data_IF_975510689867
#
_entry.id   IF_975510689867
#
_cell.length_a   1.000
_cell.length_b   1.000
_cell.length_c   1.000
_cell.angle_alpha   90.00
_cell.angle_beta   90.00
_cell.angle_gamma   90.00
#
_symmetry.space_group_name_H-M   'P 1'
#
loop_
_entity.id
_entity.type
_entity.pdbx_description
1 polymer ?
#
# COMPACT_ATOMS: atom_id res chain seq x y z
N UNK A 1 -16.46 -29.91 31.14
CA UNK A 1 -15.79 -31.13 29.53
C UNK A 1 -15.22 -30.37 28.37
N UNK A 2 -13.61 -29.50 28.70
CA UNK A 2 -13.22 -28.69 27.72
C UNK A 2 -12.20 -29.75 26.68
N UNK A 3 -13.33 -30.29 25.95
CA UNK A 3 -12.77 -30.52 24.77
C UNK A 3 -12.23 -29.91 24.03
N UNK A 4 -11.07 -28.94 24.07
CA UNK A 4 -10.05 -28.55 23.14
C UNK A 4 -9.78 -29.31 21.94
N UNK A 5 -10.36 -29.54 20.52
CA UNK A 5 -10.02 -30.19 19.92
C UNK A 5 -8.40 -30.24 19.53
N UNK A 6 -7.93 -31.17 19.62
CA UNK A 6 -6.52 -31.66 19.18
C UNK A 6 -6.35 -31.92 17.85
N UNK A 7 -6.57 -30.69 17.04
CA UNK A 7 -6.56 -30.86 15.83
C UNK A 7 -4.98 -32.32 15.22
N UNK A 8 -5.59 -33.37 15.13
CA UNK A 8 -5.09 -34.75 14.77
C UNK A 8 -3.88 -34.17 13.08
N UNK A 9 -2.68 -33.52 13.28
CA UNK A 9 -2.62 -33.67 11.99
C UNK A 9 -2.56 -35.09 11.33
N UNK A 10 -3.84 -35.15 10.08
CA UNK A 10 -3.53 -36.36 9.27
C UNK A 10 -2.44 -36.13 8.39
N UNK A 11 -1.72 -37.21 8.77
CA UNK A 11 -0.31 -37.51 8.12
C UNK A 11 -0.60 -38.22 6.76
N UNK A 12 -1.80 -37.91 6.20
CA UNK A 12 -2.05 -38.90 5.19
C UNK A 12 -2.82 -37.58 3.99
N UNK A 13 -1.34 -37.75 3.08
CA UNK A 13 -1.12 -36.67 1.35
C UNK A 13 -2.84 -37.14 0.56
N UNK A 14 -3.46 -36.22 0.81
CA UNK A 14 -4.66 -36.18 0.40
C UNK A 14 -5.49 -34.78 0.18
N UNK A 15 -6.50 -34.80 -0.87
CA UNK A 15 -7.52 -33.33 -0.98
C UNK A 15 -8.16 -33.26 -0.01
N UNK A 16 -8.72 -33.99 1.36
CA UNK A 16 -9.27 -33.85 1.84
C UNK A 16 -9.29 -32.64 3.07
N UNK A 17 -8.29 -31.58 2.82
CA UNK A 17 -8.47 -30.49 3.66
C UNK A 17 -8.59 -29.46 2.69
N UNK A 18 -8.56 -29.46 1.25
CA UNK A 18 -9.24 -28.37 0.29
C UNK A 18 -11.04 -28.71 0.28
N UNK A 19 -11.06 -29.98 0.36
CA UNK A 19 -12.53 -30.42 0.14
C UNK A 19 -13.15 -29.76 1.49
N UNK A 20 -12.64 -29.89 2.65
CA UNK A 20 -13.03 -29.55 4.12
C UNK A 20 -13.12 -27.56 4.19
N UNK A 21 -11.60 -27.16 3.76
CA UNK A 21 -11.82 -25.57 4.06
C UNK A 21 -12.16 -24.80 2.64
N UNK A 22 -11.85 -25.66 1.21
CA UNK A 22 -12.03 -24.78 0.10
C UNK A 22 -13.97 -24.90 0.18
N UNK A 23 -14.46 -25.97 -0.45
CA UNK A 23 -15.47 -26.51 -0.56
C UNK A 23 -16.86 -26.93 0.52
N UNK A 24 -16.16 -27.05 1.88
CA UNK A 24 -17.18 -27.38 2.60
C UNK A 24 -17.64 -26.12 3.05
N UNK A 25 -18.45 -25.44 2.65
CA UNK A 25 -19.79 -24.14 3.15
C UNK A 25 -19.49 -23.32 4.42
N UNK A 26 -18.07 -23.24 5.32
CA UNK A 26 -18.05 -22.85 6.28
C UNK A 26 -17.42 -21.12 5.81
N UNK A 27 -17.06 -20.96 4.58
CA UNK A 27 -17.11 -19.69 4.13
C UNK A 27 -15.74 -18.79 4.78
N UNK A 28 -15.20 -19.80 5.61
CA UNK A 28 -13.67 -19.10 6.08
C UNK A 28 -12.92 -18.78 4.95
N UNK A 29 -12.53 -19.44 4.15
CA UNK A 29 -11.47 -19.27 3.45
C UNK A 29 -12.05 -18.48 2.32
N UNK A 30 -13.17 -18.02 1.80
CA UNK A 30 -13.48 -17.13 1.06
C UNK A 30 -13.93 -15.84 1.59
N UNK A 31 -13.81 -15.44 2.96
CA UNK A 31 -14.05 -14.67 4.03
C UNK A 31 -12.38 -14.08 3.74
N UNK A 32 -11.43 -15.12 4.17
CA UNK A 32 -10.07 -14.74 3.74
C UNK A 32 -9.62 -13.75 2.44
N UNK A 33 -10.31 -14.61 1.86
CA UNK A 33 -9.71 -13.70 0.25
C UNK A 33 -10.13 -12.48 0.00
N UNK A 34 -11.52 -12.63 0.44
CA UNK A 34 -12.40 -11.36 0.25
C UNK A 34 -11.97 -10.14 1.00
N UNK A 35 -11.14 -10.33 2.64
CA UNK A 35 -10.63 -9.37 3.20
C UNK A 35 -9.36 -9.27 2.94
N UNK A 36 -8.20 -10.56 2.08
CA UNK A 36 -7.33 -9.99 1.50
C UNK A 36 -7.27 -9.15 0.14
N UNK A 37 -8.01 -9.34 -0.37
CA UNK A 37 -8.68 -8.36 -1.70
C UNK A 37 -8.50 -7.29 -1.51
N UNK A 38 -9.52 -6.82 -0.57
CA UNK A 38 -10.37 -5.78 0.29
C UNK A 38 -9.02 -4.88 0.47
N UNK A 39 -8.11 -5.47 1.69
CA UNK A 39 -6.44 -4.99 2.40
C UNK A 39 -6.02 -4.30 0.93
N UNK A 40 -5.45 -5.74 0.09
CA UNK A 40 -4.40 -5.03 -1.16
C UNK A 40 -5.35 -3.76 -2.06
N UNK A 41 -6.44 -3.83 -2.23
CA UNK A 41 -7.17 -2.36 -2.62
C UNK A 41 -6.86 -1.44 -2.08
N UNK A 42 -7.44 -1.48 -1.03
CA UNK A 42 -7.39 -0.35 -0.39
C UNK A 42 -6.26 0.33 0.22
N UNK A 43 -4.57 -0.58 0.08
CA UNK A 43 -3.15 -0.09 0.22
C UNK A 43 -3.07 0.35 -1.30
N UNK A 44 -3.05 -0.68 -2.42
CA UNK A 44 -2.46 -0.50 -3.70
C UNK A 44 -2.81 0.93 -4.26
N UNK A 45 -4.22 1.15 -4.14
CA UNK A 45 -4.89 2.06 -5.26
C UNK A 45 -3.78 3.34 -4.44
N UNK A 46 -3.73 4.51 -3.32
CA UNK A 46 -3.13 5.06 -3.30
C UNK A 46 -1.96 5.17 -3.02
N UNK A 47 -1.03 3.76 -2.88
CA UNK A 47 0.24 3.83 -3.06
C UNK A 47 0.76 4.14 -4.77
N UNK A 48 -0.24 3.21 -5.61
CA UNK A 48 0.21 3.91 -6.85
C UNK A 48 -0.02 5.02 -7.26
N UNK A 49 -0.81 6.08 -7.08
CA UNK A 49 -2.10 7.35 -7.45
C UNK A 49 -0.45 8.50 -6.36
N UNK A 50 -0.25 8.22 -5.33
CA UNK A 50 0.88 8.78 -4.66
C UNK A 50 1.83 8.66 -5.21
N UNK A 51 2.17 7.51 -5.51
CA UNK A 51 3.83 7.33 -6.12
C UNK A 51 3.86 7.70 -7.63
N UNK A 52 2.84 7.83 -8.56
CA UNK A 52 2.71 8.08 -9.56
C UNK A 52 2.73 9.88 -9.75
N UNK A 53 2.20 10.43 -8.69
CA UNK A 53 2.17 12.02 -8.38
C UNK A 53 3.15 12.64 -8.21
N UNK A 54 4.02 11.68 -6.80
CA UNK A 54 5.50 12.19 -6.47
C UNK A 54 6.34 11.76 -7.41
N UNK A 55 6.21 10.82 -8.18
CA UNK A 55 7.04 10.68 -9.57
C UNK A 55 6.77 11.49 -10.64
N UNK A 56 5.88 12.12 -11.28
CA UNK A 56 5.63 12.72 -12.15
C UNK A 56 6.16 14.43 -11.25
N UNK A 57 6.27 14.50 -10.48
CA UNK A 57 6.58 16.16 -9.68
C UNK A 57 7.99 16.26 -9.68
N UNK A 58 8.51 14.94 -8.77
CA UNK A 58 9.79 15.16 -9.31
C UNK A 58 10.72 14.84 -10.59
N UNK A 59 10.52 14.69 -11.57
CA UNK A 59 10.54 14.34 -12.78
C UNK A 59 10.29 16.11 -13.55
N UNK A 60 9.29 16.39 -12.89
CA UNK A 60 8.57 17.84 -13.92
C UNK A 60 10.27 18.62 -13.98
N UNK A 61 10.40 19.07 -15.21
CA UNK A 61 11.55 20.02 -15.51
C UNK A 61 11.42 21.47 -14.91
N UNK A 62 9.84 21.73 -15.17
CA UNK A 62 9.65 23.14 -14.88
C UNK A 62 9.64 23.36 -13.29
N UNK A 63 9.96 22.64 -12.39
CA UNK A 63 9.41 22.44 -10.85
C UNK A 63 10.80 21.85 -10.04
N UNK A 64 11.83 22.62 -10.70
CA UNK A 64 13.28 21.83 -10.01
C UNK A 64 13.04 22.61 -8.21
N UNK A 65 12.72 21.28 -7.55
CA UNK A 65 13.13 21.52 -6.08
C UNK A 65 15.19 21.59 -5.71
N UNK A 66 15.10 22.62 -5.29
CA UNK A 66 16.35 22.66 -4.46
C UNK A 66 16.18 21.87 -3.10
N UNK A 67 17.06 20.25 -3.82
CA UNK A 67 17.26 19.45 -2.74
C UNK A 67 16.21 18.46 -2.78
N UNK A 68 16.06 18.25 -4.20
CA UNK A 68 15.35 17.04 -4.70
C UNK A 68 16.12 15.69 -3.92
N UNK A 69 16.81 15.31 -3.94
CA UNK A 69 17.50 14.48 -3.34
C UNK A 69 17.20 13.57 -2.06
N UNK A 70 17.49 15.25 -1.33
CA UNK A 70 17.12 14.58 -0.06
C UNK A 70 15.73 14.60 0.91
N UNK A 71 14.34 14.89 -0.08
CA UNK A 71 13.11 14.82 -0.54
C UNK A 71 13.24 13.08 -0.56
N UNK A 72 13.67 12.66 -1.88
CA UNK A 72 13.15 11.48 -2.28
C UNK A 72 14.01 10.24 -1.44
N UNK A 73 15.08 10.93 -0.58
CA UNK A 73 15.80 9.88 0.65
C UNK A 73 14.77 9.95 1.79
N UNK A 74 13.89 11.00 2.17
CA UNK A 74 13.11 11.10 3.15
C UNK A 74 11.86 10.38 3.02
N UNK A 75 11.12 10.11 1.73
CA UNK A 75 10.01 9.69 1.19
C UNK A 75 10.51 7.73 0.76
N UNK A 76 11.90 7.65 1.30
CA UNK A 76 12.30 6.28 1.06
C UNK A 76 12.15 5.63 2.22
N UNK A 77 12.63 6.32 3.05
CA UNK A 77 13.74 6.21 4.07
C UNK A 77 12.01 4.96 5.21
N UNK A 78 10.98 5.29 4.95
CA UNK A 78 9.37 3.92 5.80
C UNK A 78 10.17 2.74 5.21
N UNK A 79 10.15 2.40 4.01
CA UNK A 79 10.84 1.12 2.86
C UNK A 79 11.68 0.66 3.89
N UNK A 80 13.05 1.59 4.25
CA UNK A 80 14.15 0.97 4.85
C UNK A 80 14.02 0.19 6.67
N UNK A 81 12.90 0.50 6.68
CA UNK A 81 12.84 0.30 8.35
C UNK A 81 12.15 -1.18 7.93
N UNK A 82 12.34 -2.29 9.27
CA UNK A 82 12.31 -3.35 8.81
C UNK A 82 10.60 -3.81 9.29
N UNK A 83 9.69 -4.57 8.75
CA UNK A 83 8.36 -4.95 9.13
C UNK A 83 8.05 -4.89 10.65
N UNK A 84 8.81 -5.73 11.26
CA UNK A 84 8.78 -6.02 12.63
C UNK A 84 9.06 -4.51 13.59
N UNK A 85 9.78 -3.90 13.45
CA UNK A 85 9.86 -2.39 13.98
C UNK A 85 9.04 -1.85 14.04
N UNK A 86 8.52 -1.77 12.31
CA UNK A 86 7.08 -0.93 12.09
C UNK A 86 5.76 -1.81 12.98
N UNK A 87 5.74 -2.32 12.94
CA UNK A 87 4.75 -3.46 13.85
C UNK A 87 4.63 -3.11 14.95
N UNK A 88 5.44 -3.09 15.69
CA UNK A 88 6.06 -2.40 17.48
C UNK A 88 5.25 -1.44 17.66
N UNK A 89 6.26 -0.22 16.82
CA UNK A 89 5.96 1.08 16.73
C UNK A 89 4.39 1.36 16.31
N UNK A 90 3.93 0.71 15.65
CA UNK A 90 2.14 1.43 15.39
C UNK A 90 1.15 0.65 16.33
N UNK A 91 1.64 -0.53 16.71
CA UNK A 91 0.88 -1.79 18.23
C UNK A 91 1.33 -0.74 19.42
N UNK A 92 2.05 -0.23 20.09
CA UNK A 92 2.74 0.92 20.93
C UNK A 92 1.59 2.06 20.40
N UNK A 93 1.20 2.96 19.20
CA UNK A 93 0.72 4.05 19.05
C UNK A 93 -0.78 3.64 19.34
N UNK A 94 -1.04 2.89 18.77
CA UNK A 94 -2.66 2.44 18.63
C UNK A 94 -3.22 1.35 19.97
N UNK A 95 -2.52 1.01 20.45
CA UNK A 95 -2.73 0.13 21.59
C UNK A 95 -4.09 1.13 22.59
N UNK A 96 -4.49 0.17 23.61
CA UNK A 96 -5.70 0.97 24.51
C UNK A 96 -5.34 2.30 24.94
N UNK A 97 -3.74 2.24 25.88
CA UNK A 97 -3.21 3.37 26.27
C UNK A 97 -2.18 4.22 25.24
N UNK A 98 -2.17 3.95 24.09
CA UNK A 98 -1.51 4.64 23.66
C UNK A 98 -1.31 6.19 22.80
N UNK A 99 -0.85 7.23 22.01
CA UNK A 99 -1.19 8.39 22.36
C UNK A 99 -2.00 8.94 20.70
N UNK A 100 -1.56 7.35 20.14
CA UNK A 100 -3.19 7.67 18.59
C UNK A 100 -4.36 7.61 19.05
N UNK A 101 -4.27 6.75 19.88
CA UNK A 101 -6.06 5.60 20.37
C UNK A 101 -6.54 7.07 21.63
N UNK A 102 -5.15 8.10 22.31
CA UNK A 102 -5.81 8.98 23.16
C UNK A 102 -6.20 10.04 22.08
N UNK A 103 -5.24 10.59 21.47
CA UNK A 103 -5.79 11.32 20.40
C UNK A 103 -7.29 10.99 19.53
N UNK A 104 -7.49 10.20 18.95
CA UNK A 104 -8.96 9.27 18.66
C UNK A 104 -10.00 9.33 19.43
N UNK A 105 -9.40 8.89 20.84
CA UNK A 105 -10.68 9.51 21.85
C UNK A 105 -11.30 10.27 22.32
N UNK A 106 -9.98 11.55 21.94
CA UNK A 106 -10.38 12.89 22.28
C UNK A 106 -11.58 13.49 21.06
N UNK A 107 -11.26 13.05 19.85
CA UNK A 107 -12.08 13.52 18.94
C UNK A 107 -13.49 12.46 18.88
N UNK A 108 -13.75 11.79 19.43
CA UNK A 108 -14.68 11.39 19.34
C UNK A 108 -14.99 9.87 18.78
N UNK A 109 -13.68 9.63 18.25
CA UNK A 109 -13.82 8.53 17.12
C UNK A 109 -13.37 7.39 17.55
N UNK A 110 -13.00 7.33 18.36
CA UNK A 110 -13.12 5.32 19.21
C UNK A 110 -13.86 5.58 20.71
N UNK A 111 -14.13 4.07 20.71
CA UNK A 111 -14.79 3.77 22.52
C UNK A 111 -13.64 3.36 23.07
N UNK A 112 -13.86 3.63 24.57
CA UNK A 112 -12.52 3.02 25.72
C UNK A 112 -12.33 1.39 25.18
N UNK A 113 -12.46 0.71 24.48
CA UNK A 113 -12.11 -0.50 24.00
C UNK A 113 -10.40 -0.59 23.20
N UNK A 114 -10.35 0.53 22.78
CA UNK A 114 -9.23 1.10 21.94
C UNK A 114 -9.60 0.75 20.35
N UNK A 115 -8.79 0.70 19.23
CA UNK A 115 -9.17 0.85 17.82
C UNK A 115 -8.55 -0.31 17.60
N UNK A 116 -7.68 -1.20 18.04
CA UNK A 116 -7.12 -2.46 17.48
C UNK A 116 -7.85 -3.40 17.67
N UNK A 117 -8.73 -3.38 18.61
CA UNK A 117 -10.13 -4.17 18.93
C UNK A 117 -11.64 -4.23 18.04
N UNK A 118 -11.18 -3.07 17.08
CA UNK A 118 -12.37 -3.04 16.40
C UNK A 118 -11.92 -3.58 14.96
N UNK A 119 -12.50 -4.08 14.30
CA UNK A 119 -12.39 -5.58 13.02
C UNK A 119 -11.69 -3.79 12.15
N UNK A 120 -12.73 -2.96 11.98
CA UNK A 120 -12.51 -1.88 10.42
C UNK A 120 -11.31 -0.98 10.68
N UNK A 121 -11.04 -0.30 12.33
CA UNK A 121 -10.54 0.20 12.26
C UNK A 121 -8.56 -0.37 12.32
N UNK A 122 -8.36 -1.89 12.61
CA UNK A 122 -7.43 -2.66 12.52
C UNK A 122 -7.01 -2.92 10.80
N UNK A 123 -8.17 -2.58 10.35
CA UNK A 123 -8.14 -3.25 8.72
C UNK A 123 -7.09 -1.82 8.13
N UNK A 124 -7.96 -0.32 8.21
CA UNK A 124 -7.47 0.72 7.99
C UNK A 124 -5.93 1.02 8.64
N UNK A 125 -5.82 0.21 9.24
CA UNK A 125 -4.40 0.94 9.95
C UNK A 125 -3.43 -0.09 9.19
N UNK A 126 -3.67 -1.34 9.06
CA UNK A 126 -2.56 -2.36 8.39
C UNK A 126 -2.47 -1.69 6.70
N UNK A 127 -4.10 -1.37 6.36
CA UNK A 127 -3.94 -1.12 4.85
C UNK A 127 -3.05 0.56 4.96
N UNK A 128 -3.44 1.48 5.84
CA UNK A 128 -2.16 2.43 5.77
C UNK A 128 -1.07 2.49 5.96
N UNK A 129 -0.21 1.16 6.73
CA UNK A 129 1.22 0.84 7.18
C UNK A 129 1.72 0.15 5.90
N UNK A 130 1.09 -0.68 5.16
CA UNK A 130 1.66 -1.04 3.99
C UNK A 130 1.75 -0.11 2.92
N UNK A 131 0.63 1.07 2.96
CA UNK A 131 0.75 1.58 1.56
C UNK A 131 1.90 3.07 2.28
N UNK A 132 2.16 3.03 3.54
CA UNK A 132 3.18 3.97 4.13
C UNK A 132 4.48 3.23 3.53
N UNK A 133 4.76 2.30 3.79
CA UNK A 133 6.05 1.00 3.36
C UNK A 133 6.55 1.19 2.36
N UNK A 134 5.44 0.95 1.49
CA UNK A 134 5.81 1.06 0.11
C UNK A 134 5.41 1.82 -0.91
N UNK A 135 5.23 3.22 -0.87
CA UNK A 135 4.71 3.95 -1.70
C UNK A 135 5.98 4.40 -2.14
N UNK A 136 7.13 4.90 -1.24
CA UNK A 136 8.20 5.01 -1.43
C UNK A 136 8.97 4.59 -2.76
N UNK A 137 9.23 3.21 -2.41
CA UNK A 137 9.78 2.34 -3.51
C UNK A 137 9.41 2.04 -4.92
N UNK A 138 8.08 2.52 -4.73
CA UNK A 138 6.92 2.33 -5.94
C UNK A 138 6.97 4.20 -6.78
N UNK A 139 7.75 5.07 -6.06
CA UNK A 139 7.87 6.46 -6.75
C UNK A 139 9.53 6.00 -7.52
N UNK A 140 10.11 5.81 -6.29
CA UNK A 140 11.64 5.31 -7.18
C UNK A 140 11.56 4.77 -8.55
N UNK A 141 10.60 3.44 -8.21
CA UNK A 141 11.33 2.58 -9.85
C UNK A 141 9.93 3.77 -10.85
N UNK A 142 9.45 4.83 -10.26
CA UNK A 142 8.36 5.32 -11.39
C UNK A 142 9.43 6.39 -11.85
N UNK A 143 9.24 6.88 -10.90
CA UNK A 143 10.86 7.71 -11.70
C UNK A 143 12.20 7.63 -12.75
N UNK A 144 12.40 6.28 -12.42
CA UNK A 144 13.28 5.38 -12.67
C UNK A 144 12.78 5.05 -14.41
N UNK A 145 11.30 5.03 -14.56
CA UNK A 145 10.46 4.46 -15.78
C UNK A 145 10.48 5.48 -16.66
N UNK A 146 10.05 7.06 -16.05
CA UNK A 146 9.70 8.47 -16.76
C UNK A 146 11.04 8.63 -17.15
N UNK A 147 12.38 8.70 -16.59
CA UNK A 147 14.07 9.13 -16.77
C UNK A 147 13.76 8.41 -17.97
N UNK A 148 13.33 6.99 -17.93
CA UNK A 148 13.67 5.92 -19.60
C UNK A 148 13.16 6.50 -20.68
N UNK A 149 12.16 6.98 -20.42
CA UNK A 149 11.09 7.96 -22.08
C UNK A 149 11.65 8.47 -22.44
N UNK A 150 11.60 8.61 -23.92
CA UNK A 150 12.77 9.35 -24.95
C UNK A 150 12.07 10.53 -24.96
N UNK A 151 13.03 11.82 -24.72
CA UNK A 151 12.94 12.73 -24.41
C UNK A 151 12.06 13.96 -25.81
N UNK A 152 12.37 13.35 -27.14
CA UNK A 152 11.68 13.42 -28.47
C UNK A 152 10.20 13.39 -28.55
N UNK A 153 9.60 12.39 -27.53
CA UNK A 153 8.21 12.67 -27.50
C UNK A 153 7.39 13.61 -26.49
N UNK A 154 8.36 13.95 -25.72
CA UNK A 154 7.99 15.78 -25.27
C UNK A 154 8.27 16.60 -25.77
N UNK A 155 9.11 16.85 -26.64
CA UNK A 155 9.19 17.61 -27.36
C UNK A 155 8.46 18.07 -28.60
N UNK A 156 8.20 16.38 -29.21
CA UNK A 156 6.99 16.51 -30.13
C UNK A 156 5.54 17.08 -29.35
N UNK A 157 5.46 16.64 -28.43
CA UNK A 157 4.25 17.22 -27.76
C UNK A 157 4.36 18.33 -27.44
N UNK A 158 5.36 19.12 -27.37
CA UNK A 158 5.42 20.65 -27.05
C UNK A 158 5.28 21.36 -28.46
N UNK A 159 5.79 20.53 -29.55
CA UNK A 159 5.78 21.34 -30.63
C UNK A 159 3.92 21.33 -31.32
N UNK A 160 3.51 20.13 -31.13
CA UNK A 160 1.89 19.72 -31.30
C UNK A 160 1.30 20.80 -30.24
N UNK A 161 1.46 21.55 -29.36
CA UNK A 161 0.59 22.65 -28.42
C UNK A 161 0.59 21.44 -27.18
N UNK A 162 0.55 20.41 -27.19
CA UNK A 162 -0.14 19.77 -25.84
C UNK A 162 0.29 20.47 -24.25
N UNK A 163 -0.66 20.49 -23.43
CA UNK A 163 -0.46 20.72 -22.32
C UNK A 163 0.31 20.02 -21.26
N UNK A 164 0.43 20.40 -20.29
CA UNK A 164 1.61 19.02 -19.00
C UNK A 164 1.01 18.17 -18.91
N UNK A 165 -0.68 18.62 -18.60
CA UNK A 165 -1.63 16.88 -18.32
C UNK A 165 -1.81 16.47 -19.48
N UNK A 166 -1.78 16.88 -20.76
CA UNK A 166 -2.24 15.66 -22.05
C UNK A 166 -0.57 15.05 -21.94
N UNK A 167 0.36 15.57 -21.92
CA UNK A 167 1.43 14.97 -22.01
C UNK A 167 1.43 13.90 -20.88
N UNK A 168 1.29 14.24 -19.56
CA UNK A 168 1.57 13.18 -18.63
C UNK A 168 0.11 11.58 -19.41
N UNK A 169 -0.96 12.07 -19.42
CA UNK A 169 -2.07 11.01 -19.76
C UNK A 169 -1.89 10.45 -20.67
N UNK A 170 -1.05 10.73 -22.12
CA UNK A 170 -1.28 10.16 -23.17
C UNK A 170 0.12 10.17 -23.77
N UNK A 171 1.15 10.35 -22.73
CA UNK A 171 2.44 9.82 -22.95
C UNK A 171 3.06 8.94 -21.63
N UNK A 172 3.09 9.79 -20.97
CA UNK A 172 3.72 9.34 -19.70
C UNK A 172 2.98 8.17 -19.30
N UNK A 173 1.54 8.12 -18.54
CA UNK A 173 1.03 7.08 -18.36
C UNK A 173 1.00 5.81 -18.86
N UNK A 174 0.99 5.91 -20.18
CA UNK A 174 0.36 4.43 -21.16
C UNK A 174 2.19 4.26 -21.08
N UNK A 175 3.35 4.72 -20.63
CA UNK A 175 4.20 4.10 -21.42
C UNK A 175 5.21 3.71 -20.18
N UNK A 176 4.45 4.10 -19.28
CA UNK A 176 4.94 3.53 -17.88
C UNK A 176 3.75 2.45 -17.32
N UNK A 177 2.65 1.82 -18.21
CA UNK A 177 2.10 0.50 -18.15
C UNK A 177 2.81 -0.64 -17.66
N UNK A 178 3.92 -0.56 -18.62
CA UNK A 178 4.63 -2.43 -18.63
C UNK A 178 5.55 -2.05 -16.81
N UNK A 179 5.83 -1.20 -16.35
CA UNK A 179 6.23 -1.26 -15.13
C UNK A 179 5.06 -1.08 -14.02
N UNK A 180 4.00 -0.80 -14.12
CA UNK A 180 2.93 -0.98 -13.73
C UNK A 180 2.14 -1.93 -13.03
N UNK A 181 2.50 -2.85 -14.31
CA UNK A 181 2.43 -4.50 -14.18
C UNK A 181 3.11 -5.46 -13.31
N UNK A 182 4.16 -4.79 -12.83
CA UNK A 182 5.49 -5.51 -12.46
C UNK A 182 5.21 -5.36 -11.14
#
# INVERSE_FOLDING_TARGET
>A
DNKVGRNKMTTEFGFGNYANYVFSGNGEVWQAILVTIGLWLLNFIPQILLSLLLAAWFTDIHCKLKGQGAYKVIMYMPNIITAATIAVLFYSLFDVHGSMTAVLRALGLCGENGILLSGWWSFGIIAFIQFWMWYGNTMIVLIAGIMGINPALYEAGMVDGATARQMFFKITVPLLKPILQF
#
